data_IF_674149619931
#
_entry.id   IF_674149619931
#
_cell.length_a   1.000
_cell.length_b   1.000
_cell.length_c   1.000
_cell.angle_alpha   90.00
_cell.angle_beta   90.00
_cell.angle_gamma   90.00
#
_symmetry.space_group_name_H-M   'P 1'
#
loop_
_entity.id
_entity.type
_entity.pdbx_description
1 polymer ?
#
# COMPACT_ATOMS: atom_id res chain seq x y z
N UNK A 1 17.51 13.59 31.95
CA UNK A 1 17.03 13.31 30.27
C UNK A 1 15.65 14.42 30.13
N UNK A 2 16.34 15.71 29.59
CA UNK A 2 15.09 16.62 28.76
C UNK A 2 13.82 15.75 27.72
N UNK A 3 13.24 16.21 28.39
CA UNK A 3 11.98 15.74 27.38
C UNK A 3 11.68 16.97 26.10
N UNK A 4 11.86 16.61 25.24
CA UNK A 4 11.74 17.78 23.95
C UNK A 4 10.04 18.17 23.77
N UNK A 5 10.03 19.11 23.70
CA UNK A 5 8.93 20.15 23.58
C UNK A 5 7.89 19.58 22.00
N UNK A 6 6.73 19.51 22.03
CA UNK A 6 6.04 18.82 20.57
C UNK A 6 6.92 20.23 19.34
N UNK A 7 6.54 21.25 20.11
CA UNK A 7 7.21 22.57 19.16
C UNK A 7 8.35 22.20 18.63
N UNK A 8 9.80 21.51 19.38
CA UNK A 8 11.26 21.14 19.35
C UNK A 8 11.11 19.82 18.15
N UNK A 9 9.86 18.88 17.69
CA UNK A 9 9.60 17.79 16.79
C UNK A 9 10.12 19.05 15.58
N UNK A 10 10.75 18.33 14.81
CA UNK A 10 10.33 18.47 12.93
C UNK A 10 9.20 18.48 12.27
N UNK A 11 8.48 18.86 12.11
CA UNK A 11 6.86 18.36 11.23
C UNK A 11 7.34 19.00 9.85
N UNK A 12 7.33 17.97 8.84
CA UNK A 12 7.71 18.14 7.31
C UNK A 12 6.44 18.23 6.59
N UNK A 13 6.43 18.34 5.38
CA UNK A 13 4.81 19.08 4.48
C UNK A 13 5.37 18.28 3.35
N UNK A 14 4.39 18.37 2.45
CA UNK A 14 4.81 18.22 0.92
C UNK A 14 5.31 18.52 0.46
N UNK A 15 5.48 20.01 0.68
CA UNK A 15 6.92 21.07 -0.12
C UNK A 15 7.63 20.53 0.12
N UNK A 16 8.12 20.19 1.91
CA UNK A 16 9.35 20.06 2.42
C UNK A 16 9.88 18.43 1.34
N UNK A 17 9.16 17.89 1.03
CA UNK A 17 9.04 16.57 0.97
C UNK A 17 9.72 16.57 -0.99
N UNK A 18 8.82 17.15 -1.41
CA UNK A 18 8.71 17.58 -2.95
C UNK A 18 10.55 18.01 -3.36
N UNK A 19 11.31 18.47 -2.28
CA UNK A 19 12.80 18.18 -2.75
C UNK A 19 13.75 17.71 -1.81
N UNK A 20 13.24 16.63 -1.56
CA UNK A 20 13.94 15.62 -0.74
C UNK A 20 14.47 14.76 -2.25
N UNK A 21 15.84 14.42 -1.48
CA UNK A 21 16.83 13.34 -2.85
C UNK A 21 16.24 11.89 -2.06
N UNK A 22 16.08 10.82 -2.63
CA UNK A 22 16.06 9.71 -2.69
C UNK A 22 14.10 9.23 -2.59
N UNK A 23 13.85 8.06 -1.48
CA UNK A 23 12.33 7.70 -1.03
C UNK A 23 12.29 7.83 0.03
N UNK A 24 11.22 8.79 0.11
CA UNK A 24 10.85 8.68 1.47
C UNK A 24 9.38 8.77 1.45
N UNK A 25 8.75 8.50 2.92
CA UNK A 25 7.31 8.89 3.07
C UNK A 25 7.21 9.74 4.42
N UNK A 26 6.01 10.39 4.71
CA UNK A 26 5.77 11.05 5.75
C UNK A 26 4.22 10.73 6.35
N UNK A 27 4.40 10.93 7.21
CA UNK A 27 3.12 10.36 8.23
C UNK A 27 2.68 11.42 9.15
N UNK A 28 1.77 12.10 9.36
CA UNK A 28 1.65 13.35 10.19
C UNK A 28 2.75 14.03 10.75
N UNK A 29 3.54 14.38 9.83
CA UNK A 29 4.49 15.02 9.47
C UNK A 29 6.08 14.47 9.89
N UNK A 30 5.80 13.46 10.00
CA UNK A 30 7.30 12.49 10.24
C UNK A 30 7.49 12.10 9.08
N UNK A 31 8.89 12.22 9.22
CA UNK A 31 9.90 11.52 7.90
C UNK A 31 9.93 9.86 8.14
N UNK A 32 9.94 9.48 7.05
CA UNK A 32 10.40 7.93 7.34
C UNK A 32 11.23 8.11 5.95
N UNK A 33 12.19 7.55 6.01
CA UNK A 33 13.31 7.05 5.02
C UNK A 33 12.77 5.78 4.46
N UNK A 34 12.67 5.63 3.38
CA UNK A 34 12.48 3.96 2.43
C UNK A 34 14.10 3.62 2.60
N UNK A 35 14.02 2.01 3.05
CA UNK A 35 15.56 1.64 3.01
C UNK A 35 16.13 2.00 1.40
N UNK A 36 17.38 1.91 1.51
CA UNK A 36 18.26 1.36 0.11
C UNK A 36 17.17 0.58 -0.85
N UNK A 37 17.41 0.32 -1.82
CA UNK A 37 16.69 -0.75 -3.05
C UNK A 37 16.46 -2.21 -2.29
N UNK A 38 14.93 -2.31 -2.56
CA UNK A 38 14.32 -3.71 -1.49
C UNK A 38 15.20 -4.60 -2.28
N UNK A 39 15.38 -5.84 -0.82
CA UNK A 39 15.80 -6.96 -1.57
C UNK A 39 15.44 -7.43 -2.46
N UNK A 40 15.51 -8.47 -3.64
CA UNK A 40 15.73 -9.25 -5.11
C UNK A 40 14.38 -9.94 -4.65
N UNK A 41 14.25 -10.57 -3.42
CA UNK A 41 13.15 -11.81 -2.79
C UNK A 41 11.70 -10.81 -2.65
N UNK A 42 11.72 -9.67 -2.39
CA UNK A 42 10.64 -8.40 -2.53
C UNK A 42 10.32 -7.89 -3.70
N UNK A 43 11.41 -7.53 -4.66
CA UNK A 43 10.97 -6.84 -5.71
C UNK A 43 10.81 -8.25 -7.16
N UNK A 44 10.96 -9.28 -6.69
CA UNK A 44 10.41 -10.66 -7.44
C UNK A 44 8.84 -10.42 -6.91
N UNK A 45 8.28 -10.84 -5.59
CA UNK A 45 6.77 -10.82 -5.63
C UNK A 45 5.95 -9.41 -6.07
N UNK A 46 6.80 -8.42 -5.25
CA UNK A 46 6.07 -7.42 -6.02
C UNK A 46 5.84 -6.88 -7.54
N UNK A 47 6.76 -7.50 -8.32
CA UNK A 47 6.50 -7.60 -9.65
C UNK A 47 5.27 -8.71 -10.23
N UNK A 48 5.38 -10.05 -9.80
CA UNK A 48 4.87 -11.43 -9.80
C UNK A 48 3.03 -10.41 -9.17
N UNK A 49 2.78 -9.80 -8.19
CA UNK A 49 1.70 -8.96 -7.54
C UNK A 49 1.13 -8.09 -8.78
N UNK A 50 2.19 -7.22 -9.42
CA UNK A 50 1.85 -6.15 -10.05
C UNK A 50 1.15 -6.70 -11.27
N UNK A 51 2.00 -7.84 -11.88
CA UNK A 51 1.66 -8.32 -13.02
C UNK A 51 0.40 -9.25 -13.13
N UNK A 52 -0.24 -9.68 -12.01
CA UNK A 52 -0.98 -10.09 -11.98
C UNK A 52 -2.38 -9.11 -11.54
N UNK A 53 -2.37 -7.95 -11.10
CA UNK A 53 -3.16 -7.28 -10.62
C UNK A 53 -3.65 -6.54 -12.05
N UNK A 54 -2.88 -6.28 -12.95
CA UNK A 54 -2.41 -5.36 -14.26
C UNK A 54 -3.61 -6.95 -15.06
N UNK A 55 -3.69 -7.63 -15.16
CA UNK A 55 -4.28 -8.81 -15.93
C UNK A 55 -5.59 -8.86 -15.67
N UNK A 56 -5.51 -8.95 -14.24
CA UNK A 56 -7.43 -8.96 -13.65
C UNK A 56 -8.00 -7.70 -13.82
N UNK A 57 -7.60 -6.67 -13.75
CA UNK A 57 -8.02 -5.49 -13.77
C UNK A 57 -8.24 -4.87 -15.43
N UNK A 58 -7.40 -5.88 -16.55
CA UNK A 58 -7.38 -5.14 -17.61
C UNK A 58 -8.45 -4.77 -17.92
N UNK A 59 -9.71 -5.21 -18.06
CA UNK A 59 -10.96 -5.44 -18.43
C UNK A 59 -12.21 -4.46 -17.29
N UNK A 60 -11.47 -3.60 -16.15
CA UNK A 60 -12.10 -3.08 -15.33
C UNK A 60 -11.70 -1.54 -15.73
N UNK A 61 -12.48 -0.90 -16.75
CA UNK A 61 -12.29 0.35 -17.25
C UNK A 61 -12.13 1.32 -16.36
N UNK A 62 -12.97 1.34 -15.24
CA UNK A 62 -12.58 2.55 -14.03
C UNK A 62 -11.28 2.14 -12.42
N UNK A 63 -10.91 1.08 -12.99
CA UNK A 63 -9.59 0.61 -12.33
C UNK A 63 -8.14 0.88 -12.76
N UNK A 64 -7.18 0.35 -12.24
CA UNK A 64 -5.87 0.55 -12.72
C UNK A 64 -4.85 -0.17 -11.46
N UNK A 65 -4.62 -0.95 -11.87
CA UNK A 65 -3.13 -1.30 -11.44
C UNK A 65 -2.21 -0.20 -11.62
N UNK A 66 -1.29 -0.15 -10.30
CA UNK A 66 -0.17 0.91 -10.30
C UNK A 66 0.99 0.37 -9.72
N UNK A 67 2.05 0.25 -10.27
CA UNK A 67 3.44 0.35 -9.12
C UNK A 67 3.52 1.32 -7.64
N UNK A 68 4.56 1.59 -7.32
CA UNK A 68 4.75 2.56 -6.18
C UNK A 68 4.22 4.22 -6.59
N UNK A 69 3.65 4.01 -6.34
CA UNK A 69 3.17 6.03 -6.49
C UNK A 69 2.72 7.18 -5.61
N UNK A 70 3.49 7.89 -5.06
CA UNK A 70 2.56 8.87 -3.86
C UNK A 70 1.37 8.85 -3.85
N UNK A 71 0.81 8.47 -2.71
CA UNK A 71 -0.38 8.84 -2.55
C UNK A 71 -0.38 9.60 -1.28
N UNK A 72 -0.92 11.27 -2.06
CA UNK A 72 -1.23 12.41 -1.00
C UNK A 72 -2.37 12.28 -0.48
N UNK A 73 -2.20 12.22 1.23
CA UNK A 73 -3.47 12.11 1.86
C UNK A 73 -3.69 13.40 2.48
N UNK A 74 -2.79 13.98 2.80
CA UNK A 74 -2.82 15.30 3.03
C UNK A 74 -1.65 15.97 3.40
N UNK A 75 -1.34 17.32 3.82
CA UNK A 75 -0.51 18.44 3.56
C UNK A 75 1.17 17.96 4.11
N UNK A 76 0.54 16.72 5.25
CA UNK A 76 1.80 16.41 6.19
C UNK A 76 2.13 14.49 6.05
N UNK A 77 0.93 14.11 5.21
CA UNK A 77 1.24 12.92 4.50
C UNK A 77 1.11 12.13 3.55
N UNK A 78 1.93 11.60 3.39
CA UNK A 78 2.71 11.15 1.76
C UNK A 78 2.80 9.64 1.94
N UNK A 79 2.48 8.63 1.33
CA UNK A 79 2.96 7.07 1.40
C UNK A 79 3.15 6.41 0.02
N UNK A 80 3.92 5.67 0.00
CA UNK A 80 4.34 4.47 -1.72
C UNK A 80 3.73 3.05 -0.96
N UNK A 81 2.80 3.04 -1.07
CA UNK A 81 2.44 1.30 -0.65
C UNK A 81 3.21 0.45 -2.31
N UNK A 82 3.45 -0.29 -2.11
CA UNK A 82 4.61 -1.40 -2.91
C UNK A 82 3.63 -1.91 -4.21
N UNK A 83 2.48 -1.74 -4.20
CA UNK A 83 1.47 -2.47 -5.56
C UNK A 83 -0.07 -2.06 -4.89
N UNK A 84 -0.36 -0.89 -5.84
CA UNK A 84 -2.46 -0.53 -5.46
C UNK A 84 -2.90 -0.65 -6.49
N UNK A 85 -4.07 -0.80 -6.07
CA UNK A 85 -5.52 -0.76 -7.12
C UNK A 85 -6.08 0.40 -6.91
N UNK A 86 -6.10 1.77 -7.66
CA UNK A 86 -6.93 3.11 -7.84
C UNK A 86 -8.17 2.64 -8.60
N UNK A 87 -9.47 3.39 -8.26
CA UNK A 87 -10.51 3.24 -9.82
C UNK A 87 -11.07 5.02 -9.11
N UNK A 88 -11.72 5.21 -10.57
CA UNK A 88 -11.86 6.56 -11.04
C UNK A 88 -11.34 7.99 -10.59
N UNK A 89 -9.62 8.00 -10.49
CA UNK A 89 -8.43 9.05 -10.01
C UNK A 89 -8.34 9.18 -12.08
N UNK A 90 -7.77 10.86 -11.61
CA UNK A 90 -6.89 11.47 -13.30
C UNK A 90 -5.58 10.86 -13.31
N UNK A 91 -5.29 9.96 -13.95
CA UNK A 91 -4.16 9.53 -14.02
C UNK A 91 -3.42 10.55 -14.41
N UNK A 92 -3.63 11.96 -14.95
CA UNK A 92 -2.17 13.17 -15.97
C UNK A 92 -1.48 13.62 -14.48
N UNK A 93 -1.81 13.08 -13.03
CA UNK A 93 -1.34 13.83 -11.97
C UNK A 93 0.08 12.71 -11.67
N UNK A 94 1.09 13.05 -11.03
CA UNK A 94 2.37 12.72 -10.53
C UNK A 94 1.68 11.48 -9.53
N UNK A 95 0.65 12.04 -8.77
CA UNK A 95 0.33 11.33 -7.25
C UNK A 95 -1.39 11.17 -7.27
N UNK A 96 -1.39 9.90 -6.31
CA UNK A 96 -2.83 9.87 -6.88
C UNK A 96 -3.26 10.42 -4.79
N UNK A 97 -4.45 11.11 -4.88
CA UNK A 97 -5.24 11.66 -3.87
C UNK A 97 -6.51 10.88 -3.78
N UNK A 98 -7.25 9.67 -4.10
CA UNK A 98 -7.92 9.35 -3.66
C UNK A 98 -7.40 7.97 -2.92
N UNK A 99 -7.69 7.41 -1.84
CA UNK A 99 -8.12 5.80 -1.57
C UNK A 99 -8.08 4.94 -2.20
N UNK A 100 -6.92 4.59 -2.37
CA UNK A 100 -6.72 2.72 -3.65
C UNK A 100 -7.77 2.24 -2.86
N UNK A 101 -8.26 1.13 -3.75
CA UNK A 101 -9.40 -0.28 -3.24
C UNK A 101 -8.74 -1.12 -2.56
N UNK A 102 -7.62 -1.31 -3.19
CA UNK A 102 -6.57 -2.63 -2.60
C UNK A 102 -5.22 -1.97 -2.82
N UNK A 103 -4.51 -2.43 -1.43
CA UNK A 103 -2.95 -2.45 -1.21
C UNK A 103 -2.53 -3.68 -0.68
N UNK A 104 -1.19 -3.69 -1.65
CA UNK A 104 0.04 -4.81 -1.06
C UNK A 104 0.75 -4.26 -0.61
N UNK A 105 1.02 -4.09 0.39
CA UNK A 105 2.60 -4.12 1.20
C UNK A 105 3.84 -6.07 1.28
N UNK A 106 4.67 -5.68 0.79
CA UNK A 106 5.27 -6.74 0.78
C UNK A 106 6.45 -6.56 1.74
N UNK A 107 6.46 -7.17 2.63
CA UNK A 107 7.12 -7.08 4.38
C UNK A 107 8.71 -7.36 4.23
N UNK A 108 9.37 -6.72 5.02
CA UNK A 108 11.02 -6.47 5.23
C UNK A 108 11.25 -6.19 6.64
N UNK A 109 12.16 -7.11 7.02
CA UNK A 109 12.89 -6.70 8.66
C UNK A 109 12.25 -5.03 8.94
N UNK A 110 12.81 -4.44 7.62
CA UNK A 110 12.74 -2.58 8.16
C UNK A 110 11.42 -2.33 8.12
N UNK A 111 10.59 -2.63 7.34
CA UNK A 111 9.04 -2.29 7.10
C UNK A 111 7.72 -3.10 7.96
N UNK A 112 7.97 -3.80 8.02
CA UNK A 112 6.91 -4.46 8.84
C UNK A 112 6.41 -3.82 9.89
N UNK A 113 6.96 -3.53 10.60
CA UNK A 113 6.30 -3.14 12.13
C UNK A 113 5.44 -1.45 11.70
N UNK A 114 5.96 -0.95 10.32
CA UNK A 114 5.21 0.20 10.13
C UNK A 114 4.05 -0.18 9.32
N UNK A 115 4.04 -1.27 8.47
CA UNK A 115 3.08 -1.80 7.63
C UNK A 115 2.20 -2.10 8.38
N UNK A 116 2.32 -2.98 9.64
CA UNK A 116 1.85 -3.69 10.58
C UNK A 116 1.31 -2.75 11.85
N UNK A 117 1.30 -1.54 11.83
CA UNK A 117 1.56 -0.54 12.95
C UNK A 117 0.71 0.94 12.14
N UNK A 118 1.37 1.67 11.62
CA UNK A 118 0.88 3.23 11.66
C UNK A 118 0.37 3.20 10.20
N UNK A 119 0.94 2.48 9.17
CA UNK A 119 -0.05 1.99 7.87
C UNK A 119 -1.50 1.46 7.88
N UNK A 120 -1.19 0.67 8.81
CA UNK A 120 -2.39 -0.47 8.77
C UNK A 120 -3.76 0.44 8.97
N UNK A 121 -3.19 1.60 10.42
CA UNK A 121 -4.37 2.24 10.63
C UNK A 121 -4.44 3.24 10.39
N UNK A 122 -3.78 3.77 9.54
CA UNK A 122 -3.58 4.70 8.28
C UNK A 122 -5.11 4.44 7.08
N UNK A 123 -4.33 3.43 5.97
CA UNK A 123 -5.04 3.02 5.52
C UNK A 123 -6.40 2.60 5.52
N UNK A 124 -7.57 2.00 6.86
CA UNK A 124 -8.20 1.87 7.79
C UNK A 124 -9.26 3.13 7.86
N UNK A 125 -8.50 3.79 8.05
CA UNK A 125 -9.27 5.27 8.22
C UNK A 125 -9.55 5.97 7.21
N UNK A 126 -8.47 5.61 6.26
CA UNK A 126 -8.74 6.16 4.67
C UNK A 126 -9.85 5.44 3.43
N UNK A 127 -10.00 4.41 4.60
CA UNK A 127 -11.39 3.31 3.49
C UNK A 127 -10.81 2.74 2.48
N UNK A 128 -9.35 2.45 2.45
CA UNK A 128 -9.01 0.65 1.77
C UNK A 128 -9.57 0.35 1.67
N UNK A 129 -10.30 -0.59 0.23
CA UNK A 129 -11.16 -1.77 1.11
C UNK A 129 -10.27 -3.07 1.62
N UNK A 130 -9.49 -3.23 0.78
CA UNK A 130 -8.66 -4.29 0.75
C UNK A 130 -7.02 -3.91 1.17
N UNK A 131 -6.51 -4.28 2.32
CA UNK A 131 -5.26 -4.33 2.76
C UNK A 131 -4.66 -6.05 2.60
N UNK A 132 -3.04 -6.23 2.22
CA UNK A 132 -2.95 -7.08 2.15
C UNK A 132 -0.99 -7.01 2.53
N UNK A 133 -0.83 -7.93 3.25
CA UNK A 133 0.29 -7.86 4.30
C UNK A 133 1.10 -9.26 3.74
N UNK A 134 2.33 -8.88 2.66
CA UNK A 134 2.34 -10.45 2.46
C UNK A 134 4.00 -10.57 3.14
N UNK A 135 4.19 -11.48 3.36
CA UNK A 135 5.29 -12.06 4.31
C UNK A 135 6.05 -12.92 3.32
N UNK A 136 7.56 -12.18 2.63
CA UNK A 136 8.13 -13.53 1.70
C UNK A 136 8.85 -14.64 2.38
N UNK A 137 9.26 -14.41 3.79
CA UNK A 137 10.19 -15.19 4.42
C UNK A 137 9.31 -16.77 5.20
N UNK A 138 7.68 -16.20 5.28
CA UNK A 138 6.68 -16.93 5.70
C UNK A 138 6.23 -17.62 4.34
N UNK A 139 6.67 -17.19 3.17
CA UNK A 139 5.74 -17.28 1.87
C UNK A 139 3.95 -17.54 2.41
N UNK A 140 3.61 -16.27 2.84
CA UNK A 140 2.32 -16.09 3.51
C UNK A 140 1.83 -15.12 3.69
N UNK A 141 0.36 -14.65 2.93
CA UNK A 141 -0.30 -13.40 2.77
C UNK A 141 -0.99 -13.24 3.90
N UNK A 142 -1.64 -11.97 4.89
CA UNK A 142 -2.38 -11.73 5.35
C UNK A 142 -3.43 -10.80 4.91
N UNK A 143 -4.79 -11.27 4.47
CA UNK A 143 -5.78 -10.12 3.88
C UNK A 143 -6.67 -9.86 4.75
N UNK A 144 -6.97 -8.82 4.80
CA UNK A 144 -8.10 -7.29 5.30
C UNK A 144 -8.87 -7.40 4.52
N UNK A 145 -10.20 -6.74 5.05
CA UNK A 145 -11.20 -6.22 4.58
C UNK A 145 -11.86 -5.67 5.18
N UNK A 146 -12.31 -3.86 4.52
CA UNK A 146 -12.78 -2.92 5.64
C UNK A 146 -14.18 -3.15 5.96
N UNK A 147 -14.74 -3.25 6.55
CA UNK A 147 -16.28 -3.79 6.95
C UNK A 147 -16.21 -2.38 8.14
N UNK A 148 -17.61 -2.11 7.85
CA UNK A 148 -18.04 -0.91 9.10
C UNK A 148 -16.61 0.02 9.62
N UNK A 149 -16.15 0.54 8.44
CA UNK A 149 -14.84 1.15 8.94
C UNK A 149 -13.27 0.80 9.77
N UNK A 150 -13.70 -0.58 9.56
CA UNK A 150 -12.42 -1.30 10.43
C UNK A 150 -12.15 -2.43 9.66
N UNK A 151 -11.06 -2.96 9.66
CA UNK A 151 -10.51 -4.25 8.76
C UNK A 151 -10.63 -5.12 9.82
N UNK A 152 -11.36 -6.51 8.93
CA UNK A 152 -11.58 -7.78 9.56
C UNK A 152 -10.48 -8.37 8.47
N UNK A 153 -9.86 -9.62 9.49
CA UNK A 153 -9.00 -10.40 8.65
C UNK A 153 -10.17 -11.39 8.04
N UNK A 154 -9.67 -11.70 6.54
CA UNK A 154 -10.20 -12.07 5.77
C UNK A 154 -9.38 -13.73 5.55
N UNK A 155 -8.21 -13.84 6.01
CA UNK A 155 -7.69 -15.11 5.59
C UNK A 155 -5.77 -15.06 6.05
N UNK A 156 -5.80 -16.03 6.16
CA UNK A 156 -3.93 -16.29 5.61
C UNK A 156 -3.71 -16.85 4.20
N UNK A 157 -3.31 -16.68 3.47
CA UNK A 157 -3.11 -17.27 1.86
C UNK A 157 -1.74 -17.50 1.58
N UNK A 158 -1.71 -18.77 1.04
CA UNK A 158 -0.51 -19.30 0.84
C UNK A 158 -0.43 -19.42 -0.84
N UNK A 159 -1.23 -20.41 -0.94
CA UNK A 159 -1.96 -21.12 -2.72
C UNK A 159 -3.36 -20.99 -3.15
N UNK A 160 -3.52 -20.56 -1.93
CA UNK A 160 -5.46 -20.18 -2.59
C UNK A 160 -5.26 -19.12 -3.03
N UNK A 161 -6.84 -18.83 -3.84
CA UNK A 161 -6.98 -17.30 -4.16
C UNK A 161 -7.94 -16.64 -3.05
N UNK A 162 -7.96 -15.58 -3.77
CA UNK A 162 -8.76 -14.11 -3.00
C UNK A 162 -9.87 -13.84 -3.97
N UNK A 163 -10.91 -13.51 -3.67
CA UNK A 163 -11.92 -12.96 -4.58
C UNK A 163 -11.63 -10.92 -4.16
N UNK A 164 -11.59 -10.42 -4.93
CA UNK A 164 -12.28 -8.78 -4.68
C UNK A 164 -13.12 -8.74 -5.02
N UNK A 165 -14.20 -8.36 -4.33
CA UNK A 165 -15.64 -7.50 -4.89
C UNK A 165 -15.39 -5.74 -5.13
N UNK A 166 -15.35 -5.42 -6.00
CA UNK A 166 -15.18 -3.87 -6.07
C UNK A 166 -16.44 -3.69 -7.19
N UNK A 167 -17.29 -2.32 -6.38
CA UNK A 167 -18.57 -1.74 -6.96
C UNK A 167 -18.31 -1.16 -8.40
N UNK A 168 -16.59 -0.72 -8.45
CA UNK A 168 -16.55 -0.06 -9.58
C UNK A 168 -16.33 -1.00 -10.84
N UNK A 169 -16.26 -2.42 -10.40
CA UNK A 169 -15.78 -3.68 -11.76
C UNK A 169 -17.35 -4.69 -11.86
N UNK A 170 -17.77 -4.78 -13.21
CA UNK A 170 -18.21 -5.14 -13.33
C UNK A 170 -18.79 -6.82 -13.06
N UNK A 171 -17.38 -7.87 -12.74
CA UNK A 171 -17.21 -8.78 -12.16
C UNK A 171 -16.12 -9.05 -10.95
N UNK A 172 -16.81 -10.00 -10.06
CA UNK A 172 -15.54 -10.42 -9.31
C UNK A 172 -14.03 -10.51 -9.95
N UNK A 173 -12.91 -10.02 -8.95
CA UNK A 173 -11.65 -10.15 -9.54
C UNK A 173 -10.96 -11.31 -8.54
N UNK A 174 -10.30 -12.06 -9.17
CA UNK A 174 -9.68 -13.25 -8.92
C UNK A 174 -8.07 -13.01 -8.33
N UNK A 175 -7.92 -12.82 -7.74
CA UNK A 175 -6.43 -13.20 -6.89
C UNK A 175 -5.78 -14.49 -6.58
N UNK A 176 -4.67 -14.89 -7.32
CA UNK A 176 -4.21 -16.13 -6.78
C UNK A 176 -2.43 -16.36 -6.20
N UNK A 177 -2.63 -16.29 -5.18
CA UNK A 177 -1.38 -16.02 -3.99
C UNK A 177 -0.07 -17.57 -4.72
N UNK A 178 -0.65 -18.63 -5.31
CA UNK A 178 0.02 -19.27 -5.48
C UNK A 178 1.51 -19.10 -6.36
N UNK A 179 1.03 -17.93 -7.37
CA UNK A 179 1.69 -17.22 -8.40
C UNK A 179 3.06 -16.44 -8.17
N UNK A 180 2.71 -15.75 -7.03
CA UNK A 180 3.65 -15.11 -6.62
C UNK A 180 4.66 -15.56 -5.29
N UNK A 181 4.78 -16.76 -4.88
CA UNK A 181 6.20 -17.20 -4.69
C UNK A 181 6.88 -18.12 -5.23
N UNK A 182 7.95 -18.18 -5.05
CA UNK A 182 9.39 -18.47 -5.40
C UNK A 182 9.68 -20.16 -4.64
#
# INVERSE_FOLDING_TARGET
MGVLKIEEIPHYTYEDYAHWEGKWEIICGVAYAMSPAPMIKHQSISNKIARQLDEIFENCKRCKALLPIDWKLAIDTVVQPDNLVICNENLDKAYITKAPKIIFEVLSKSTAKKDEGIKFRLYESEGVNYYILVNPDEKMAKAYSLRDGKYIKIGDFIDEKLTFELNECDKPLEFDFSKIWE
#
